data_IF_854034097191
#
_entry.id   IF_854034097191
#
_cell.length_a   1.000
_cell.length_b   1.000
_cell.length_c   1.000
_cell.angle_alpha   90.00
_cell.angle_beta   90.00
_cell.angle_gamma   90.00
#
_symmetry.space_group_name_H-M   'P 1'
#
loop_
_entity.id
_entity.type
_entity.pdbx_description
1 polymer ?
#
# COMPACT_ATOMS: atom_id res chain seq x y z
N UNK A 1 9.68 19.74 5.44
CA UNK A 1 8.56 18.63 4.77
C UNK A 1 7.63 18.35 6.10
N UNK A 2 6.20 18.59 5.95
CA UNK A 2 5.20 18.88 6.29
C UNK A 2 5.30 16.82 7.15
N UNK A 3 4.62 17.15 8.24
CA UNK A 3 4.59 15.60 8.98
C UNK A 3 3.68 14.87 8.02
N UNK A 4 2.59 15.57 7.87
CA UNK A 4 1.28 14.72 6.18
C UNK A 4 2.30 14.02 5.05
N UNK A 5 2.79 15.04 4.89
CA UNK A 5 4.26 14.69 3.50
C UNK A 5 4.70 13.44 4.02
N UNK A 6 5.54 13.58 4.54
CA UNK A 6 6.49 12.31 5.56
C UNK A 6 5.74 11.29 5.67
N UNK A 7 4.57 11.14 6.37
CA UNK A 7 4.07 9.63 6.66
C UNK A 7 3.20 9.01 5.37
N UNK A 8 2.95 10.24 4.31
CA UNK A 8 2.38 9.67 2.96
C UNK A 8 3.48 9.43 2.38
N UNK A 9 4.36 10.01 2.04
CA UNK A 9 5.98 9.09 1.64
C UNK A 9 6.31 7.99 1.97
N UNK A 10 6.36 8.00 3.50
CA UNK A 10 6.62 6.46 3.98
C UNK A 10 5.18 5.75 3.72
N UNK A 11 3.91 6.25 3.37
CA UNK A 11 3.02 4.94 3.53
C UNK A 11 3.05 4.48 1.66
N UNK A 12 3.15 5.11 1.09
CA UNK A 12 3.69 4.93 -0.64
C UNK A 12 4.98 3.77 -0.53
N UNK A 13 5.77 4.18 -0.30
CA UNK A 13 7.07 3.30 0.05
C UNK A 13 6.73 1.75 0.43
N UNK A 14 5.86 1.68 1.71
CA UNK A 14 5.39 0.56 2.23
C UNK A 14 4.43 0.17 1.63
N UNK A 15 3.76 0.68 0.84
CA UNK A 15 2.74 0.04 -0.32
C UNK A 15 3.43 -1.15 -1.40
N UNK A 16 4.80 -0.28 -1.86
CA UNK A 16 5.42 -0.51 -2.72
C UNK A 16 6.18 -2.25 -2.59
N UNK A 17 6.58 -1.98 -1.35
CA UNK A 17 7.38 -2.74 -0.62
C UNK A 17 6.29 -3.86 -0.49
N UNK A 18 5.00 -3.71 -0.24
CA UNK A 18 3.82 -5.07 -0.05
C UNK A 18 3.84 -5.19 -1.40
N UNK A 19 3.56 -4.70 -2.16
CA UNK A 19 3.42 -5.10 -3.94
C UNK A 19 4.43 -6.14 -4.59
N UNK A 20 5.83 -5.79 -4.21
CA UNK A 20 7.15 -6.35 -4.81
C UNK A 20 7.04 -8.17 -3.77
N UNK A 21 6.62 -7.93 -2.39
CA UNK A 21 6.62 -9.56 -1.69
C UNK A 21 5.22 -10.01 -2.40
N UNK A 22 4.12 -9.34 -2.26
CA UNK A 22 3.55 -10.24 -2.90
C UNK A 22 3.17 -10.85 -4.52
N UNK A 23 4.22 -9.91 -5.60
CA UNK A 23 4.50 -10.18 -6.82
C UNK A 23 5.54 -11.93 -6.37
N UNK A 24 6.65 -11.27 -5.62
CA UNK A 24 7.54 -12.46 -5.13
C UNK A 24 6.82 -13.84 -5.07
N UNK A 25 6.17 -13.91 -3.65
CA UNK A 25 4.95 -14.81 -3.71
C UNK A 25 4.02 -15.39 -4.66
N UNK A 26 3.80 -14.90 -5.28
CA UNK A 26 2.77 -15.10 -6.52
C UNK A 26 3.96 -16.20 -7.86
N UNK A 27 5.29 -15.58 -7.68
CA UNK A 27 6.15 -16.16 -8.58
C UNK A 27 6.45 -17.70 -7.91
N UNK A 28 6.82 -17.79 -6.77
CA UNK A 28 7.96 -18.98 -6.14
C UNK A 28 6.35 -19.82 -5.89
N UNK A 29 5.08 -19.33 -5.13
CA UNK A 29 4.02 -20.18 -5.01
C UNK A 29 3.25 -20.16 -5.78
N UNK A 30 2.55 -19.54 -6.70
CA UNK A 30 1.43 -20.14 -7.26
C UNK A 30 1.51 -20.97 -8.43
N UNK A 31 2.56 -21.25 -8.97
CA UNK A 31 2.64 -22.57 -10.31
C UNK A 31 2.71 -23.63 -9.85
N UNK A 32 3.23 -24.20 -8.08
CA UNK A 32 3.46 -25.31 -7.49
C UNK A 32 3.01 -25.55 -6.62
N UNK A 33 2.32 -24.43 -5.92
CA UNK A 33 1.02 -24.77 -4.82
C UNK A 33 0.10 -23.60 -4.81
N UNK A 34 -0.89 -23.51 -5.49
CA UNK A 34 -1.79 -22.57 -5.75
C UNK A 34 -2.53 -22.37 -4.53
N UNK A 35 -3.23 -23.23 -3.83
CA UNK A 35 -4.50 -23.34 -2.61
C UNK A 35 -3.28 -22.67 -1.63
N UNK A 36 -1.52 -22.78 -1.26
CA UNK A 36 -0.75 -22.27 -0.34
C UNK A 36 -0.84 -20.86 -0.91
N UNK A 37 -0.65 -20.28 -2.00
CA UNK A 37 -0.60 -19.06 -2.29
C UNK A 37 -1.70 -18.27 -2.05
N UNK A 38 -3.36 -19.24 -2.31
CA UNK A 38 -4.49 -17.83 -2.09
C UNK A 38 -4.16 -17.69 -0.63
N UNK A 39 -4.29 -18.74 0.31
CA UNK A 39 -4.38 -18.65 1.46
C UNK A 39 -3.20 -17.29 1.99
N UNK A 40 -2.03 -17.07 1.73
CA UNK A 40 -1.00 -16.34 2.07
C UNK A 40 -0.95 -14.97 1.99
N UNK A 41 -1.82 -14.99 0.62
CA UNK A 41 -1.86 -13.84 -0.47
C UNK A 41 -2.88 -13.23 0.18
N UNK A 42 -3.92 -13.64 1.01
CA UNK A 42 -5.48 -12.95 1.58
C UNK A 42 -4.47 -11.69 2.77
N UNK A 43 -3.28 -11.78 3.31
CA UNK A 43 -2.95 -11.03 4.43
C UNK A 43 -2.46 -9.73 3.48
N UNK A 44 -1.77 -9.86 3.04
CA UNK A 44 -1.06 -8.82 1.63
C UNK A 44 -1.90 -7.90 0.92
N UNK A 45 -2.56 -8.84 0.23
CA UNK A 45 -4.17 -8.19 -0.70
C UNK A 45 -4.55 -6.99 0.65
N UNK A 46 -5.02 -7.42 1.54
CA UNK A 46 -5.87 -6.38 2.68
C UNK A 46 -4.85 -5.22 3.01
N UNK A 47 -3.61 -5.69 3.29
CA UNK A 47 -2.55 -4.89 3.80
C UNK A 47 -2.35 -3.51 2.15
N UNK A 48 -1.97 -3.62 1.20
CA UNK A 48 -2.43 -3.13 0.11
C UNK A 48 -3.84 -2.24 0.01
N UNK A 49 -4.98 -3.02 0.17
CA UNK A 49 -6.08 -1.99 0.58
C UNK A 49 -5.66 -1.10 1.49
N UNK A 50 -5.85 -1.44 2.30
CA UNK A 50 -5.57 -0.41 3.73
C UNK A 50 -4.47 1.05 3.41
N UNK A 51 -3.45 0.39 2.64
CA UNK A 51 -2.24 1.14 2.14
C UNK A 51 -3.04 1.96 1.73
N UNK A 52 -3.73 1.40 0.73
CA UNK A 52 -4.36 2.49 -0.96
C UNK A 52 -4.95 3.70 -0.11
N UNK A 53 -6.13 3.31 0.77
CA UNK A 53 -7.04 3.86 1.18
C UNK A 53 -6.66 5.20 2.12
N UNK A 54 -5.16 4.86 2.78
CA UNK A 54 -4.48 5.43 3.71
C UNK A 54 -4.09 6.69 3.00
N UNK A 55 -3.35 5.87 1.87
CA UNK A 55 -2.63 7.29 1.01
C UNK A 55 -3.72 8.04 0.17
N UNK A 56 -4.48 7.64 -0.29
CA UNK A 56 -5.95 8.56 -0.54
C UNK A 56 -6.61 9.54 0.33
N UNK A 57 -6.60 9.05 1.37
CA UNK A 57 -7.18 9.80 2.73
C UNK A 57 -5.88 10.83 2.88
N UNK A 58 -4.55 10.79 2.98
CA UNK A 58 -3.73 11.54 3.44
C UNK A 58 -3.22 12.88 2.36
N UNK A 59 -3.77 12.33 1.00
CA UNK A 59 -3.40 12.96 -0.66
C UNK A 59 -4.54 14.27 -0.60
N UNK A 60 -5.99 13.52 0.26
CA UNK A 60 -6.66 14.72 -0.05
C UNK A 60 -6.76 15.87 1.36
N UNK A 61 -6.21 15.42 2.38
CA UNK A 61 -6.07 15.77 3.41
C UNK A 61 -4.89 17.16 2.83
N UNK A 62 -3.95 16.67 2.34
CA UNK A 62 -2.79 17.64 2.36
C UNK A 62 -3.49 18.82 0.95
N UNK A 63 -4.59 18.34 0.06
CA UNK A 63 -4.84 18.85 -1.04
C UNK A 63 -5.99 20.16 -0.78
N UNK A 64 -6.76 19.87 0.42
CA UNK A 64 -7.49 20.44 1.13
C UNK A 64 -6.79 21.42 1.94
N UNK A 65 -5.71 21.39 2.39
CA UNK A 65 -4.85 21.90 3.40
C UNK A 65 -4.46 22.85 2.73
N UNK A 66 -3.74 22.85 1.45
CA UNK A 66 -3.09 23.72 0.30
C UNK A 66 -4.13 25.22 -0.67
N UNK A 67 -5.56 24.32 -0.26
CA UNK A 67 -6.45 24.79 -1.01
C UNK A 67 -7.36 25.99 0.30
N UNK A 68 -6.85 25.95 1.46
CA UNK A 68 -7.63 26.57 2.76
C UNK A 68 -6.33 27.44 2.69
N UNK A 69 -4.91 27.44 2.29
CA UNK A 69 -3.66 28.80 2.16
C UNK A 69 -3.72 29.21 1.19
N UNK A 70 -4.74 28.81 0.35
CA UNK A 70 -4.65 29.63 -0.73
C UNK A 70 -5.14 31.14 -1.07
#
# INVERSE_FOLDING_TARGET
MNTTEAVLDQTVEQRERMNAALIALRRELLPRQPRKFTILAEGPLEEIRRLRDEIEHLSGNLAATEAAAA
#
